data_IF_908694333491
#
_entry.id   IF_908694333491
#
_cell.length_a   1.000
_cell.length_b   1.000
_cell.length_c   1.000
_cell.angle_alpha   90.00
_cell.angle_beta   90.00
_cell.angle_gamma   90.00
#
_symmetry.space_group_name_H-M   'P 1'
#
loop_
_entity.id
_entity.type
_entity.pdbx_description
1 polymer ?
#
# COMPACT_ATOMS: atom_id res chain seq x y z
N UNK A 1 -13.50 -65.14 38.56
CA UNK A 1 -12.32 -65.25 39.66
C UNK A 1 -11.21 -64.84 38.06
N UNK A 2 -10.95 -65.76 37.28
CA UNK A 2 -9.43 -65.33 36.41
C UNK A 2 -9.90 -64.20 35.83
N UNK A 3 -10.78 -63.35 35.48
CA UNK A 3 -11.59 -62.05 34.83
C UNK A 3 -10.80 -60.78 35.56
N UNK A 4 -10.92 -61.33 37.14
CA UNK A 4 -10.46 -59.85 37.92
C UNK A 4 -9.18 -60.09 38.44
N UNK A 5 -8.23 -61.38 37.73
CA UNK A 5 -7.21 -61.64 38.26
C UNK A 5 -6.45 -60.70 36.76
N UNK A 6 -6.61 -60.52 35.81
CA UNK A 6 -6.52 -60.26 34.69
C UNK A 6 -6.71 -58.60 34.83
N UNK A 7 -7.87 -58.53 35.00
CA UNK A 7 -7.99 -56.79 35.13
C UNK A 7 -6.86 -56.15 36.56
N UNK A 8 -6.84 -57.12 37.38
CA UNK A 8 -5.58 -56.36 38.62
C UNK A 8 -4.23 -56.47 38.44
N UNK A 9 -4.14 -57.08 37.22
CA UNK A 9 -2.43 -57.15 36.91
C UNK A 9 -2.20 -56.21 35.61
N UNK A 10 -3.78 -55.58 34.76
CA UNK A 10 -2.97 -54.61 34.13
C UNK A 10 -3.16 -53.81 34.54
N UNK A 11 -4.40 -53.14 35.82
CA UNK A 11 -3.90 -52.12 36.27
C UNK A 11 -2.51 -51.82 36.99
N UNK A 12 -2.03 -52.35 37.75
CA UNK A 12 -0.82 -52.49 38.11
C UNK A 12 0.41 -52.13 36.83
N UNK A 13 0.28 -52.65 36.09
CA UNK A 13 0.63 -52.48 34.74
C UNK A 13 1.15 -51.14 34.53
N UNK A 14 -0.28 -50.16 34.11
CA UNK A 14 -1.12 -48.97 33.75
C UNK A 14 -0.34 -48.36 35.17
N UNK A 15 -0.37 -48.46 35.84
CA UNK A 15 0.22 -47.75 37.17
C UNK A 15 1.54 -47.91 37.52
N UNK A 16 2.51 -48.63 37.19
CA UNK A 16 4.01 -48.24 36.86
C UNK A 16 4.44 -47.62 36.02
N UNK A 17 3.84 -48.22 34.70
CA UNK A 17 4.06 -47.48 33.76
C UNK A 17 3.71 -45.60 33.51
N UNK A 18 2.86 -45.35 34.07
CA UNK A 18 2.60 -43.79 34.41
C UNK A 18 3.50 -43.52 35.56
N UNK A 19 3.94 -44.10 36.73
CA UNK A 19 4.64 -43.64 37.75
C UNK A 19 6.29 -43.28 37.61
N UNK A 20 6.40 -44.20 35.96
CA UNK A 20 8.30 -44.13 35.11
C UNK A 20 7.75 -43.43 34.19
N UNK A 21 6.99 -43.09 33.39
CA UNK A 21 6.50 -42.39 32.05
C UNK A 21 5.87 -40.71 31.89
N UNK A 22 5.43 -40.81 33.24
CA UNK A 22 4.47 -39.60 33.31
C UNK A 22 4.69 -38.66 32.83
N UNK A 23 6.00 -38.15 32.72
CA UNK A 23 6.93 -37.24 32.27
C UNK A 23 7.07 -36.98 30.62
N UNK A 24 7.42 -38.25 29.98
CA UNK A 24 7.63 -38.40 28.79
C UNK A 24 6.11 -37.73 27.91
N UNK A 25 4.84 -37.47 28.66
CA UNK A 25 3.35 -37.43 27.90
C UNK A 25 3.08 -36.13 28.28
N UNK A 26 3.57 -36.07 30.03
CA UNK A 26 3.39 -34.62 30.47
C UNK A 26 3.80 -33.32 29.85
N UNK A 27 5.48 -33.27 29.58
CA UNK A 27 6.19 -32.50 29.20
C UNK A 27 5.54 -31.87 27.55
N UNK A 28 5.48 -32.89 26.37
CA UNK A 28 4.96 -32.76 25.33
C UNK A 28 3.39 -31.98 25.19
N UNK A 29 2.70 -32.61 25.99
CA UNK A 29 1.22 -32.05 25.94
C UNK A 29 1.38 -30.84 26.72
N UNK A 30 2.06 -30.86 27.90
CA UNK A 30 2.14 -29.43 28.51
C UNK A 30 2.54 -28.30 27.50
N UNK A 31 3.47 -28.73 26.80
CA UNK A 31 4.22 -27.57 25.36
C UNK A 31 3.46 -27.44 24.38
N UNK A 32 2.52 -28.36 23.91
CA UNK A 32 1.46 -28.14 23.33
C UNK A 32 0.18 -27.17 23.87
N UNK A 33 -0.13 -27.15 25.41
CA UNK A 33 -0.99 -26.43 25.55
C UNK A 33 -0.66 -24.80 25.48
N UNK A 34 0.77 -24.35 26.13
CA UNK A 34 1.56 -23.32 26.31
C UNK A 34 1.66 -23.02 24.60
N UNK A 35 2.17 -23.74 23.82
CA UNK A 35 2.07 -23.18 22.53
C UNK A 35 1.07 -22.29 21.65
N UNK A 36 -0.25 -23.10 21.97
CA UNK A 36 -1.71 -23.05 22.05
C UNK A 36 -2.23 -22.06 22.32
N UNK A 37 -2.19 -21.93 23.85
CA UNK A 37 -2.82 -20.63 24.53
C UNK A 37 -1.85 -19.41 23.84
N UNK A 38 -0.55 -19.34 23.77
CA UNK A 38 0.54 -18.31 23.70
C UNK A 38 -0.23 -17.78 21.80
N UNK A 39 -0.42 -18.41 21.10
CA UNK A 39 -1.03 -18.38 19.83
C UNK A 39 -2.55 -17.54 19.80
N UNK A 40 -3.21 -18.20 20.49
CA UNK A 40 -4.79 -17.93 20.67
C UNK A 40 -4.85 -16.67 21.43
N UNK A 41 -4.19 -16.26 22.35
CA UNK A 41 -3.82 -15.15 23.12
C UNK A 41 -3.21 -14.01 21.68
N UNK A 42 -2.44 -14.67 21.17
CA UNK A 42 -1.73 -13.23 20.15
C UNK A 42 -3.34 -12.73 19.31
N UNK A 43 -3.68 -13.80 18.85
CA UNK A 43 -4.54 -14.30 17.60
C UNK A 43 -6.04 -13.34 18.10
N UNK A 44 -6.49 -13.61 19.39
CA UNK A 44 -7.62 -12.57 20.38
C UNK A 44 -6.78 -11.03 20.43
N UNK A 45 -6.15 -10.84 20.74
CA UNK A 45 -5.23 -9.58 20.52
C UNK A 45 -4.65 -8.73 19.20
N UNK A 46 -4.69 -9.52 18.47
CA UNK A 46 -4.27 -8.73 16.88
C UNK A 46 -6.01 -8.59 16.76
N UNK A 47 -7.08 -9.41 16.80
CA UNK A 47 -8.56 -9.40 16.54
C UNK A 47 -9.45 -8.42 17.02
N UNK A 48 -8.90 -7.81 18.44
CA UNK A 48 -9.78 -6.77 19.24
C UNK A 48 -8.77 -5.56 18.95
N UNK A 49 -7.17 -5.26 18.69
CA UNK A 49 -6.57 -4.42 17.95
C UNK A 49 -7.30 -4.26 16.07
N UNK A 50 -7.65 -4.86 16.06
CA UNK A 50 -8.41 -4.81 14.49
C UNK A 50 -9.79 -4.34 14.43
N UNK A 51 -10.57 -4.57 15.63
CA UNK A 51 -11.83 -3.19 15.38
C UNK A 51 -11.66 -2.53 16.39
N UNK A 52 -10.65 -1.94 17.28
CA UNK A 52 -11.12 -0.72 18.09
C UNK A 52 -9.77 0.24 16.41
N UNK A 53 -9.10 -0.19 16.33
CA UNK A 53 -8.31 0.48 15.37
C UNK A 53 -8.97 0.54 13.92
N UNK A 54 -9.93 -0.41 13.48
CA UNK A 54 -11.10 0.13 12.67
C UNK A 54 -12.04 1.23 12.81
N UNK A 55 -12.60 1.33 14.04
CA UNK A 55 -13.49 2.46 14.16
C UNK A 55 -12.94 4.03 14.67
N UNK A 56 -11.61 4.06 15.16
CA UNK A 56 -11.08 5.38 15.31
C UNK A 56 -10.52 5.41 13.98
N UNK A 57 -10.19 4.59 13.02
CA UNK A 57 -9.66 4.87 11.48
C UNK A 57 -11.11 5.41 10.60
N UNK A 58 -12.45 4.62 10.77
CA UNK A 58 -13.53 5.29 10.14
C UNK A 58 -13.65 6.57 11.27
N UNK A 59 -13.59 6.64 12.08
CA UNK A 59 -13.51 8.29 12.21
C UNK A 59 -12.55 9.43 11.99
N UNK A 60 -11.35 8.71 11.33
CA UNK A 60 -10.41 9.41 10.81
C UNK A 60 -10.91 9.99 9.49
N UNK A 61 -11.36 8.76 8.88
CA UNK A 61 -11.92 9.24 7.53
C UNK A 61 -12.83 10.10 7.49
N UNK A 62 -14.05 10.21 8.52
CA UNK A 62 -15.09 11.01 8.40
C UNK A 62 -14.76 12.88 8.87
N UNK A 63 -13.75 12.46 9.80
CA UNK A 63 -12.84 13.82 9.65
C UNK A 63 -12.30 14.60 8.71
N UNK A 64 -11.70 14.07 7.72
CA UNK A 64 -11.30 14.19 6.55
C UNK A 64 -11.98 14.26 5.09
N UNK A 65 -13.04 13.91 5.60
CA UNK A 65 -14.16 13.99 4.70
C UNK A 65 -14.83 15.24 3.76
N UNK A 66 -14.70 15.50 2.99
CA UNK A 66 -15.00 17.15 2.34
C UNK A 66 -15.79 17.31 0.86
N UNK A 67 -16.82 17.82 0.81
CA UNK A 67 -17.63 18.30 -0.38
C UNK A 67 -16.55 18.33 -1.58
N UNK A 68 -16.83 17.82 -2.90
CA UNK A 68 -16.14 18.08 -3.90
C UNK A 68 -15.59 19.19 -4.57
N UNK A 69 -14.70 20.05 -4.18
CA UNK A 69 -14.23 21.21 -4.29
C UNK A 69 -14.54 21.85 -3.28
N UNK A 70 -14.26 21.45 -1.85
CA UNK A 70 -13.97 22.12 -0.49
C UNK A 70 -12.67 21.79 0.00
N UNK A 71 -11.65 22.52 0.76
CA UNK A 71 -11.23 22.12 1.37
C UNK A 71 -11.49 22.09 2.72
N UNK A 72 -10.94 20.95 4.32
CA UNK A 72 -10.90 20.80 5.44
C UNK A 72 -10.49 22.45 5.84
N UNK A 73 -11.41 22.27 7.12
CA UNK A 73 -11.26 23.57 8.00
C UNK A 73 -10.52 23.07 9.14
N UNK A 74 -10.02 24.06 9.68
CA UNK A 74 -8.68 24.13 11.04
C UNK A 74 -9.28 23.18 11.93
N UNK A 75 -10.54 23.09 11.88
CA UNK A 75 -11.04 22.57 13.43
C UNK A 75 -10.69 20.54 12.66
N UNK A 76 -11.23 20.52 11.54
CA UNK A 76 -11.33 19.09 10.34
C UNK A 76 -10.03 18.83 10.87
N UNK A 77 -8.97 19.46 10.42
CA UNK A 77 -7.65 19.11 10.41
C UNK A 77 -7.03 18.98 11.82
N UNK A 78 -7.54 19.29 12.48
CA UNK A 78 -6.63 19.42 13.84
C UNK A 78 -7.25 18.05 14.54
N UNK A 79 -8.66 17.94 14.82
CA UNK A 79 -9.34 16.68 14.61
C UNK A 79 -8.46 15.40 14.53
N UNK A 80 -8.62 15.24 12.75
CA UNK A 80 -7.51 14.37 11.90
C UNK A 80 -6.26 14.23 12.49
N UNK A 81 -5.42 14.95 13.06
CA UNK A 81 -4.30 15.29 13.34
C UNK A 81 -4.28 14.59 14.80
N UNK A 82 -5.28 14.76 15.27
CA UNK A 82 -5.16 13.88 16.94
C UNK A 82 -5.73 12.99 16.65
N UNK A 83 -6.40 12.27 15.94
CA UNK A 83 -7.01 10.92 15.83
C UNK A 83 -6.13 10.17 15.00
N UNK A 84 -5.17 10.65 14.28
CA UNK A 84 -4.36 9.68 13.33
C UNK A 84 -2.67 9.39 14.61
N UNK A 85 -2.95 10.24 15.85
CA UNK A 85 -1.37 10.53 16.45
C UNK A 85 -1.95 9.05 17.41
N UNK A 86 -3.42 9.44 17.68
CA UNK A 86 -4.16 8.49 18.93
C UNK A 86 -3.88 6.88 18.47
N UNK A 87 -3.90 6.87 17.02
CA UNK A 87 -3.92 5.49 15.88
C UNK A 87 -2.79 4.75 16.11
N UNK A 88 -1.83 5.97 16.15
CA UNK A 88 -0.06 5.43 15.76
C UNK A 88 0.15 4.84 17.44
N UNK A 89 -0.77 5.76 18.79
CA UNK A 89 -0.06 5.48 19.74
C UNK A 89 -0.82 4.15 20.17
N UNK A 90 -2.04 3.91 20.26
CA UNK A 90 -2.85 2.57 20.74
C UNK A 90 -2.59 1.74 19.16
N UNK A 91 -2.48 2.05 18.19
CA UNK A 91 -2.75 0.44 17.16
C UNK A 91 -0.96 0.66 16.43
N UNK A 92 0.03 0.94 16.56
CA UNK A 92 1.40 1.12 16.36
C UNK A 92 1.34 -0.30 15.85
N UNK A 93 2.17 -0.23 14.52
CA UNK A 93 2.72 -1.19 13.78
C UNK A 93 1.37 -2.10 13.19
N UNK A 94 0.02 -1.68 13.35
CA UNK A 94 -0.74 -2.40 12.78
C UNK A 94 -1.23 -1.60 11.18
N UNK A 95 -1.60 -2.25 10.37
CA UNK A 95 -2.62 -1.57 9.12
C UNK A 95 -3.02 -0.43 9.55
N UNK A 96 -3.57 -0.01 10.28
CA UNK A 96 -4.25 1.49 10.51
C UNK A 96 -3.26 2.27 11.13
N UNK A 97 -2.08 2.37 11.57
CA UNK A 97 -1.48 2.97 12.21
C UNK A 97 -0.82 3.20 10.95
N UNK A 98 -0.16 2.59 9.64
CA UNK A 98 0.51 2.74 8.39
C UNK A 98 -0.68 3.72 7.93
N UNK A 99 -1.80 3.40 7.63
CA UNK A 99 -3.04 4.53 6.66
C UNK A 99 -3.27 5.63 7.48
N UNK A 100 -3.27 5.66 8.97
CA UNK A 100 -3.48 7.29 9.67
C UNK A 100 -1.99 7.65 9.42
N UNK A 101 -0.85 7.60 9.41
CA UNK A 101 0.34 7.74 8.52
C UNK A 101 0.41 8.11 7.81
N UNK A 102 -0.14 7.44 6.38
CA UNK A 102 -0.65 8.42 5.55
C UNK A 102 -1.61 9.28 5.01
N UNK A 103 -2.00 9.78 6.06
CA UNK A 103 -3.37 10.53 5.73
C UNK A 103 -2.80 11.69 6.61
N UNK A 104 -1.99 11.66 7.78
CA UNK A 104 -1.28 12.51 8.24
C UNK A 104 -0.02 13.47 7.51
N UNK A 105 0.76 12.25 6.90
CA UNK A 105 1.10 12.88 5.62
C UNK A 105 0.93 13.44 4.71
N UNK A 106 -0.78 13.60 4.46
CA UNK A 106 -1.42 14.32 2.91
C UNK A 106 -1.32 15.85 4.21
N UNK A 107 -2.10 15.92 4.90
CA UNK A 107 -2.26 17.07 5.29
C UNK A 107 -0.75 17.97 5.61
N UNK A 108 0.39 16.82 5.92
CA UNK A 108 1.63 17.99 6.08
C UNK A 108 1.93 18.27 4.11
N UNK A 109 1.83 17.65 3.46
CA UNK A 109 1.73 17.93 1.58
C UNK A 109 0.75 19.05 1.50
N UNK A 110 -0.54 19.38 2.35
CA UNK A 110 -1.93 20.14 1.88
C UNK A 110 -1.27 21.58 2.76
N UNK A 111 -0.47 21.75 3.79
CA UNK A 111 0.57 22.67 4.56
C UNK A 111 1.76 23.07 4.09
N UNK A 112 1.84 22.64 3.00
CA UNK A 112 3.20 22.40 1.75
C UNK A 112 4.77 22.22 2.87
N UNK A 113 4.42 21.13 3.87
CA UNK A 113 5.71 20.69 4.54
C UNK A 113 5.81 19.15 4.17
N UNK A 114 6.40 19.44 2.87
CA UNK A 114 7.28 18.47 2.69
C UNK A 114 8.38 17.36 3.18
N UNK A 115 9.05 17.97 3.49
CA UNK A 115 10.26 17.14 4.38
C UNK A 115 9.94 16.53 5.61
N UNK A 116 8.40 16.67 6.05
CA UNK A 116 7.76 15.93 7.15
C UNK A 116 6.50 15.15 6.70
N UNK A 117 5.77 15.44 5.77
CA UNK A 117 5.56 14.37 4.56
C UNK A 117 6.35 13.40 4.05
N UNK A 118 7.16 13.03 4.06
CA UNK A 118 8.87 12.44 3.03
C UNK A 118 8.76 11.64 4.59
N UNK A 119 9.16 11.57 5.83
CA UNK A 119 9.64 11.15 6.39
C UNK A 119 8.68 10.18 6.89
N UNK A 120 7.05 10.70 7.04
CA UNK A 120 6.20 9.63 7.39
C UNK A 120 5.67 8.79 6.73
N UNK A 121 6.17 9.20 5.54
CA UNK A 121 5.70 8.10 4.01
C UNK A 121 6.63 6.86 4.58
N UNK A 122 8.36 7.27 4.34
CA UNK A 122 9.23 6.79 4.87
C UNK A 122 8.91 5.62 5.73
N UNK A 123 8.53 5.84 6.50
CA UNK A 123 8.32 5.02 7.60
C UNK A 123 7.68 4.12 7.69
N UNK A 124 5.98 4.68 6.96
CA UNK A 124 5.27 3.51 6.48
C UNK A 124 6.20 2.65 5.34
N UNK A 125 6.87 3.36 4.03
CA UNK A 125 7.34 2.22 3.36
C UNK A 125 8.09 1.22 3.59
N UNK A 126 9.05 1.49 5.45
CA UNK A 126 9.93 0.96 6.20
C UNK A 126 9.22 -0.28 7.01
N UNK A 127 7.69 0.07 7.42
CA UNK A 127 6.89 -0.97 8.49
C UNK A 127 5.92 -1.43 7.59
N UNK A 128 5.38 -1.10 6.39
CA UNK A 128 3.88 -1.66 5.91
C UNK A 128 3.88 -3.05 6.23
N UNK A 129 2.60 -3.00 6.52
CA UNK A 129 2.29 -4.50 6.88
C UNK A 129 2.14 -5.08 6.32
N UNK A 130 1.61 -4.80 4.46
CA UNK A 130 1.61 -5.61 3.59
C UNK A 130 2.59 -4.84 2.09
N UNK A 131 2.57 -5.81 0.94
CA UNK A 131 2.95 -5.27 0.10
C UNK A 131 2.17 -3.64 -0.90
N UNK A 132 0.89 -4.38 -0.75
CA UNK A 132 -0.19 -3.72 -1.10
C UNK A 132 0.12 -1.82 -0.58
N UNK A 133 0.44 -2.03 0.50
CA UNK A 133 0.21 -0.35 1.42
C UNK A 133 2.03 -0.04 1.31
N UNK A 134 3.01 -1.07 1.29
CA UNK A 134 4.76 -0.51 0.54
C UNK A 134 4.39 0.01 -0.98
N UNK A 135 3.72 -0.64 -2.00
CA UNK A 135 3.49 -0.12 -3.24
C UNK A 135 3.01 1.38 -3.49
N UNK A 136 1.59 1.53 -2.92
CA UNK A 136 0.95 2.63 -2.53
C UNK A 136 1.61 3.53 -1.71
N UNK A 137 2.64 3.28 -0.64
CA UNK A 137 3.00 4.26 0.12
C UNK A 137 4.70 4.54 -0.48
N UNK A 138 5.14 3.70 -1.62
CA UNK A 138 6.27 4.18 -2.58
C UNK A 138 6.03 5.06 -3.60
N UNK A 139 4.52 4.76 -4.17
CA UNK A 139 4.40 6.20 -4.91
C UNK A 139 3.77 7.27 -4.61
N UNK A 140 3.17 7.53 -3.46
CA UNK A 140 3.13 8.90 -2.32
C UNK A 140 4.42 9.27 -2.26
N UNK A 141 5.46 8.73 -1.99
CA UNK A 141 6.40 9.18 -1.70
C UNK A 141 7.50 10.06 -2.92
N UNK A 142 7.41 8.86 -4.05
CA UNK A 142 7.89 9.67 -5.50
C UNK A 142 6.80 10.78 -5.30
N UNK A 143 5.41 11.26 -5.05
CA UNK A 143 5.10 11.98 -5.55
C UNK A 143 5.62 13.48 -4.57
N UNK A 144 5.99 13.19 -3.16
CA UNK A 144 6.53 14.06 -2.66
C UNK A 144 7.67 14.51 -3.16
N UNK A 145 8.74 13.15 -3.72
CA UNK A 145 10.01 13.87 -4.14
C UNK A 145 10.03 14.38 -5.21
N UNK A 146 8.91 14.51 -6.37
CA UNK A 146 8.60 14.89 -7.47
C UNK A 146 8.05 16.70 -7.34
N UNK A 147 7.58 16.58 -6.02
CA UNK A 147 7.02 18.25 -5.67
C UNK A 147 8.21 19.00 -4.42
N UNK A 148 9.19 17.99 -4.29
CA UNK A 148 10.22 18.72 -3.79
C UNK A 148 11.28 18.80 -4.89
N UNK A 149 11.06 18.57 -6.61
CA UNK A 149 12.40 18.56 -7.34
C UNK A 149 13.80 17.27 -7.31
N UNK A 150 13.10 16.63 -5.94
CA UNK A 150 14.00 15.24 -6.06
C UNK A 150 14.01 14.54 -7.32
N UNK A 151 14.14 14.94 -8.19
CA UNK A 151 13.23 13.78 -9.43
C UNK A 151 13.98 12.77 -9.54
N UNK A 152 15.42 12.46 -9.59
CA UNK A 152 15.91 11.63 -9.23
C UNK A 152 15.36 10.23 -8.46
N UNK A 153 15.73 10.50 -7.18
CA UNK A 153 14.78 9.59 -6.21
C UNK A 153 13.46 9.26 -6.48
N UNK A 154 12.43 10.26 -7.09
CA UNK A 154 10.94 10.07 -7.24
C UNK A 154 11.02 8.67 -8.58
N UNK A 155 11.81 9.11 -9.27
CA UNK A 155 12.05 7.75 -10.35
C UNK A 155 12.31 6.51 -10.18
N UNK A 156 13.22 6.80 -9.23
CA UNK A 156 14.29 5.42 -7.99
C UNK A 156 13.16 4.70 -7.50
N UNK A 157 11.85 5.12 -7.08
CA UNK A 157 10.76 4.62 -6.50
C UNK A 157 10.05 3.84 -7.49
N UNK A 158 9.80 4.79 -7.99
CA UNK A 158 8.47 3.98 -9.33
C UNK A 158 9.07 3.52 -10.96
N UNK A 159 10.36 2.91 -10.82
CA UNK A 159 10.82 2.36 -12.22
C UNK A 159 10.30 0.75 -11.98
N UNK A 160 10.29 0.42 -10.89
CA UNK A 160 10.22 -1.39 -10.45
C UNK A 160 9.52 -1.23 -10.97
N UNK A 161 9.25 -2.79 -11.42
CA UNK A 161 8.15 -3.57 -11.99
C UNK A 161 7.14 -3.72 -10.61
N UNK A 162 5.79 -3.38 -10.18
CA UNK A 162 4.42 -3.45 -9.42
C UNK A 162 3.34 -4.55 -10.10
N UNK A 163 2.52 -5.21 -9.09
CA UNK A 163 1.03 -5.82 -9.65
C UNK A 163 0.59 -4.62 -10.50
N UNK A 164 -0.26 -5.78 -11.61
CA UNK A 164 -0.83 -4.74 -12.87
C UNK A 164 -1.94 -3.85 -12.20
N UNK A 165 -2.22 -3.80 -10.86
CA UNK A 165 -3.34 -2.77 -10.11
C UNK A 165 -2.88 -1.30 -9.87
N UNK A 166 -1.31 -1.42 -10.06
CA UNK A 166 -0.05 0.27 -9.81
C UNK A 166 0.20 0.02 -10.91
N UNK A 167 0.52 -0.59 -11.80
CA UNK A 167 1.28 -0.50 -13.34
C UNK A 167 0.40 1.35 -13.79
N UNK A 168 -0.94 1.47 -14.36
CA UNK A 168 -1.14 2.62 -14.60
C UNK A 168 -0.77 4.22 -13.44
N UNK A 169 -1.14 4.22 -11.90
CA UNK A 169 -0.62 4.71 -11.05
C UNK A 169 1.46 5.12 -11.21
N UNK A 170 2.60 4.07 -11.28
CA UNK A 170 3.60 4.24 -11.49
C UNK A 170 3.92 4.69 -12.82
N UNK A 171 3.18 4.02 -14.07
CA UNK A 171 3.74 4.92 -15.13
C UNK A 171 3.05 6.29 -15.26
N UNK A 172 2.07 6.59 -15.04
CA UNK A 172 1.79 8.08 -14.61
C UNK A 172 2.64 9.01 -13.86
N UNK A 173 3.42 8.69 -13.16
CA UNK A 173 4.30 9.14 -12.26
C UNK A 173 5.68 8.89 -12.77
N UNK A 174 6.46 8.12 -13.50
CA UNK A 174 7.42 8.01 -14.17
C UNK A 174 7.30 9.14 -14.99
N UNK A 175 5.71 9.22 -15.63
CA UNK A 175 5.49 10.26 -17.25
C UNK A 175 5.79 11.78 -16.08
N UNK A 176 5.21 11.95 -15.13
CA UNK A 176 5.13 13.30 -14.67
C UNK A 176 6.94 13.34 -14.41
N UNK A 177 7.26 12.56 -13.86
CA UNK A 177 8.80 12.66 -13.39
C UNK A 177 9.78 12.94 -14.84
N UNK A 178 9.54 12.01 -16.11
CA UNK A 178 10.16 12.65 -17.04
C UNK A 178 10.29 13.82 -17.92
N UNK A 179 8.89 14.18 -17.64
CA UNK A 179 8.23 15.35 -18.31
C UNK A 179 9.41 16.75 -17.28
N UNK A 180 8.90 16.94 -16.27
CA UNK A 180 9.80 17.59 -15.42
C UNK A 180 11.03 17.62 -15.16
N UNK A 181 11.85 16.63 -15.80
CA UNK A 181 13.40 16.27 -16.40
C UNK A 181 13.69 16.92 -18.11
N UNK A 182 12.38 17.51 -18.48
CA UNK A 182 12.05 17.80 -20.20
C UNK A 182 12.26 16.94 -20.89
N UNK A 183 12.38 14.98 -20.38
CA UNK A 183 12.15 14.20 -21.47
C UNK A 183 11.07 13.92 -21.82
N UNK A 184 10.25 15.02 -22.79
CA UNK A 184 8.99 14.25 -23.25
C UNK A 184 9.20 13.03 -24.34
N UNK A 185 9.88 12.36 -24.97
CA UNK A 185 9.71 11.18 -25.15
C UNK A 185 9.37 9.95 -24.49
N UNK A 186 10.19 10.35 -23.49
CA UNK A 186 10.04 9.04 -22.44
C UNK A 186 8.29 9.32 -21.74
N UNK A 187 8.19 10.37 -21.49
CA UNK A 187 7.05 11.00 -20.75
C UNK A 187 6.15 10.72 -21.34
N UNK A 188 6.30 11.05 -22.81
CA UNK A 188 4.69 10.32 -23.67
C UNK A 188 4.36 8.97 -24.00
N UNK A 189 5.98 7.79 -24.07
CA UNK A 189 5.47 6.73 -23.54
C UNK A 189 5.11 6.23 -22.58
N UNK A 190 5.32 6.57 -21.16
CA UNK A 190 5.12 6.00 -20.05
C UNK A 190 3.82 6.87 -20.11
N UNK A 191 3.20 7.79 -20.10
CA UNK A 191 1.56 8.01 -20.11
C UNK A 191 0.92 7.29 -21.14
N UNK A 192 1.14 6.84 -22.07
CA UNK A 192 0.67 5.78 -22.78
C UNK A 192 0.09 5.09 -22.27
N UNK A 193 1.55 4.27 -21.59
CA UNK A 193 1.45 2.95 -20.50
C UNK A 193 0.49 3.37 -19.75
N UNK A 194 0.21 4.03 -18.81
CA UNK A 194 -0.46 4.57 -18.25
C UNK A 194 -1.75 4.92 -18.68
N UNK A 195 -2.18 5.08 -19.62
CA UNK A 195 -3.89 5.02 -20.01
C UNK A 195 -3.95 3.62 -20.56
N UNK A 196 -3.52 2.87 -21.15
CA UNK A 196 -2.87 1.47 -20.89
C UNK A 196 -3.28 0.53 -19.97
N UNK A 197 -3.16 1.09 -19.35
CA UNK A 197 -3.62 -0.14 -18.30
C UNK A 197 -4.50 0.55 -16.89
N UNK A 198 -4.94 1.78 -17.33
CA UNK A 198 -6.02 2.14 -16.39
C UNK A 198 -6.95 1.69 -16.52
N UNK A 199 -8.07 1.31 -15.42
CA UNK A 199 -9.09 0.78 -15.04
C UNK A 199 -10.20 1.62 -15.50
N UNK A 200 -11.23 1.17 -16.47
CA UNK A 200 -12.06 1.91 -17.37
C UNK A 200 -12.74 2.54 -16.74
N UNK A 201 -13.30 2.29 -15.65
CA UNK A 201 -14.29 3.11 -14.46
C UNK A 201 -13.58 4.56 -14.04
N UNK A 202 -12.41 4.64 -14.12
CA UNK A 202 -11.58 6.14 -13.57
C UNK A 202 -11.73 7.06 -14.68
N UNK A 203 -12.96 7.36 -15.14
CA UNK A 203 -13.41 8.70 -15.94
C UNK A 203 -12.43 10.00 -16.18
N UNK A 204 -12.06 9.95 -14.76
CA UNK A 204 -11.51 10.87 -14.28
C UNK A 204 -9.99 11.04 -14.13
N UNK A 205 -9.65 10.21 -14.21
CA UNK A 205 -7.84 9.97 -14.33
C UNK A 205 -7.67 9.78 -16.08
N UNK A 206 -8.85 9.52 -16.91
CA UNK A 206 -8.27 8.86 -18.01
C UNK A 206 -8.05 10.67 -18.93
N UNK A 207 -8.73 11.39 -18.44
CA UNK A 207 -8.68 12.92 -18.85
C UNK A 207 -7.96 13.18 -18.34
N UNK A 208 -7.14 13.60 -17.43
CA UNK A 208 -6.09 14.07 -17.00
C UNK A 208 -4.99 13.72 -17.45
N UNK A 209 -4.44 12.23 -17.88
CA UNK A 209 -3.54 11.41 -18.22
C UNK A 209 -3.37 11.60 -19.75
N UNK A 210 -4.70 11.82 -20.26
CA UNK A 210 -4.69 12.01 -22.09
C UNK A 210 -4.11 13.50 -22.01
N UNK A 211 -4.59 14.61 -21.53
CA UNK A 211 -4.13 15.60 -21.11
C UNK A 211 -2.61 16.23 -21.46
N UNK A 212 -1.91 14.94 -20.23
CA UNK A 212 -0.50 14.70 -20.19
C UNK A 212 0.64 14.17 -21.38
N UNK A 213 -0.51 13.53 -21.71
CA UNK A 213 0.18 12.70 -22.56
C UNK A 213 0.42 13.74 -24.22
N UNK A 214 -0.41 14.26 -24.06
CA UNK A 214 -0.84 15.20 -25.30
C UNK A 214 0.07 16.39 -25.60
N UNK A 215 0.38 16.74 -24.38
CA UNK A 215 1.25 18.14 -23.81
C UNK A 215 2.97 17.45 -24.17
N UNK A 216 3.00 16.31 -23.96
CA UNK A 216 4.04 15.59 -24.36
C UNK A 216 4.70 14.82 -25.55
N UNK A 217 3.59 14.90 -26.72
CA UNK A 217 3.81 14.70 -27.83
C UNK A 217 4.95 15.27 -28.22
N UNK A 218 5.93 14.48 -29.57
CA UNK A 218 6.95 15.20 -29.86
C UNK A 218 6.57 14.89 -31.49
N UNK A 219 6.33 15.95 -32.24
CA UNK A 219 5.94 15.90 -33.36
C UNK A 219 6.30 15.21 -34.85
N UNK A 220 8.38 14.54 -34.17
CA UNK A 220 8.45 13.48 -35.23
C UNK A 220 7.72 12.36 -35.52
N UNK A 221 6.98 11.62 -34.91
CA UNK A 221 5.35 10.21 -35.60
C UNK A 221 4.52 11.30 -36.27
N UNK A 222 4.39 12.32 -36.04
CA UNK A 222 2.76 12.65 -36.50
C UNK A 222 3.23 13.08 -38.28
N UNK A 223 4.38 14.21 -37.92
CA UNK A 223 4.41 14.89 -39.49
C UNK A 223 4.93 13.58 -40.33
N UNK A 224 5.50 12.32 -39.97
CA UNK A 224 6.41 11.13 -40.95
C UNK A 224 4.78 10.39 -41.71
N UNK A 225 3.06 10.58 -40.78
CA UNK A 225 2.35 10.28 -41.68
C UNK A 225 1.81 11.23 -43.02
N UNK A 226 2.00 12.28 -42.65
CA UNK A 226 1.21 13.41 -43.30
C UNK A 226 2.23 13.96 -44.67
N UNK A 227 3.60 13.40 -44.49
CA UNK A 227 4.56 13.36 -45.16
C UNK A 227 4.05 12.81 -46.63
N UNK A 228 3.98 11.65 -46.13
CA UNK A 228 3.85 10.42 -46.98
C UNK A 228 2.99 10.20 -47.83
N UNK A 229 1.35 10.53 -47.10
CA UNK A 229 0.58 10.84 -47.63
C UNK A 229 -0.01 11.73 -48.88
N UNK A 230 0.77 13.35 -48.64
CA UNK A 230 0.64 14.08 -49.37
C UNK A 230 1.37 13.78 -50.81
N UNK A 231 2.92 13.18 -50.42
CA UNK A 231 3.85 13.22 -51.57
C UNK A 231 3.11 11.96 -52.29
N UNK A 232 2.18 10.91 -51.51
CA UNK A 232 1.92 9.82 -52.81
C UNK A 232 0.59 10.50 -53.75
N UNK A 233 -0.31 11.25 -53.21
CA UNK A 233 -1.09 11.78 -54.02
C UNK A 233 -0.22 12.58 -55.40
N UNK A 234 1.30 13.72 -54.91
CA UNK A 234 1.75 14.09 -55.96
C UNK A 234 2.27 13.48 -57.57
N UNK A 235 2.62 12.08 -56.69
CA UNK A 235 3.43 11.78 -57.68
C UNK A 235 2.51 10.64 -58.85
N UNK A 236 0.55 10.66 -58.42
CA UNK A 236 -0.25 10.37 -59.54
C UNK A 236 -0.97 10.56 -60.10
N UNK A 237 -0.22 12.11 -60.43
CA UNK A 237 -0.98 13.54 -61.18
C UNK A 237 0.39 14.12 -62.16
N UNK A 238 1.43 13.22 -62.12
CA UNK A 238 2.44 13.53 -63.90
C UNK A 238 1.88 11.98 -64.55
#
# INVERSE_FOLDING_TARGET
MAEHLAEEEQIEAIKRWWKESWKSIVFPVGAAIVIYAGWSFREAHIEKQAILGSEKYDQLVQAIEVQPGQELSDEQKSKAVSLANEIAEDFSGTAYDNLATLILARLKVDENKLEEAEKLISSVVSSAANESTATLAKARLAKVYYAQGKLDAALGLVSSPVSPAYDSLYAELRGDVFAAKGEKAKANVAYQLALNTLPPQQFSRRSIIQLKLDATRVPEAADAVAEVDVNSEAEAAE
#
